data_IF_697319746863
#
_entry.id   IF_697319746863
#
_cell.length_a   1.000
_cell.length_b   1.000
_cell.length_c   1.000
_cell.angle_alpha   90.00
_cell.angle_beta   90.00
_cell.angle_gamma   90.00
#
_symmetry.space_group_name_H-M   'P 1'
#
loop_
_entity.id
_entity.type
_entity.pdbx_description
1 polymer ?
#
# COMPACT_ATOMS: atom_id res chain seq x y z
N UNK A 1 -6.70 2.22 1.72
CA UNK A 1 -8.32 3.24 1.28
C UNK A 1 -7.65 4.57 0.87
N UNK A 2 -6.67 5.27 1.31
CA UNK A 2 -6.77 6.59 0.71
C UNK A 2 -6.67 6.67 -0.60
N UNK A 3 -5.82 5.88 -1.18
CA UNK A 3 -5.91 5.93 -2.57
C UNK A 3 -7.75 5.18 -3.57
N UNK A 4 -8.27 4.36 -2.55
CA UNK A 4 -9.13 4.19 -3.24
C UNK A 4 -10.27 4.83 -4.11
N UNK A 5 -10.94 4.60 -5.16
CA UNK A 5 -12.00 5.26 -6.05
C UNK A 5 -13.63 5.87 -5.14
N UNK A 6 -13.55 6.91 -5.36
CA UNK A 6 -14.92 7.31 -5.15
C UNK A 6 -15.49 8.45 -4.26
N UNK A 7 -13.77 8.31 -3.25
CA UNK A 7 -14.45 8.59 -2.10
C UNK A 7 -14.25 10.48 -1.81
N UNK A 8 -12.75 11.04 -3.14
CA UNK A 8 -12.75 12.03 -3.18
C UNK A 8 -13.78 12.88 -3.50
N UNK A 9 -14.62 12.34 -4.63
CA UNK A 9 -15.58 13.61 -5.00
C UNK A 9 -17.17 13.87 -4.08
N UNK A 10 -17.05 12.62 -3.08
CA UNK A 10 -18.33 13.13 -2.02
C UNK A 10 -17.71 14.32 -1.05
N UNK A 11 -16.30 14.53 -1.10
CA UNK A 11 -15.41 15.67 -0.07
C UNK A 11 -15.37 16.71 -1.22
N UNK A 12 -15.39 16.77 -2.57
CA UNK A 12 -15.09 17.75 -3.36
C UNK A 12 -13.89 17.82 -3.54
N UNK A 13 -12.56 16.78 -3.38
CA UNK A 13 -11.60 16.16 -3.53
C UNK A 13 -11.00 16.17 -5.20
N UNK A 14 -10.06 17.13 -5.31
CA UNK A 14 -9.81 16.15 -6.84
C UNK A 14 -8.66 15.17 -6.99
N UNK A 15 -9.45 14.20 -7.46
CA UNK A 15 -8.83 12.95 -7.40
C UNK A 15 -7.12 12.87 -7.83
N UNK A 16 -6.54 14.03 -8.25
CA UNK A 16 -5.04 14.40 -8.64
C UNK A 16 -4.58 14.97 -7.02
N UNK A 17 -5.50 15.40 -6.41
CA UNK A 17 -4.36 15.73 -5.18
C UNK A 17 -3.60 14.76 -4.05
N UNK A 18 -3.81 13.55 -4.41
CA UNK A 18 -2.41 12.70 -4.03
C UNK A 18 -1.77 12.69 -5.34
N UNK A 19 -0.66 13.08 -5.08
CA UNK A 19 0.55 12.91 -6.45
C UNK A 19 1.32 11.51 -6.37
N UNK A 20 1.87 11.11 -5.38
CA UNK A 20 2.39 9.80 -5.23
C UNK A 20 1.79 8.98 -3.68
N UNK A 21 2.33 8.09 -3.22
CA UNK A 21 2.04 7.55 -2.38
C UNK A 21 3.43 6.13 -1.77
N UNK A 22 3.38 6.16 -0.59
CA UNK A 22 4.45 5.18 -0.04
C UNK A 22 3.91 3.91 0.30
N UNK A 23 3.51 2.74 0.38
CA UNK A 23 3.15 1.80 1.06
C UNK A 23 3.94 0.46 1.72
N UNK A 24 3.97 0.38 2.80
CA UNK A 24 4.94 -0.21 3.79
C UNK A 24 4.15 -1.40 4.52
N UNK A 25 4.59 -2.46 4.50
CA UNK A 25 3.94 -3.30 5.00
C UNK A 25 2.29 -3.54 4.93
N UNK A 26 1.85 -3.64 4.00
CA UNK A 26 0.25 -3.15 4.40
C UNK A 26 -0.80 -4.30 3.84
N UNK A 27 -1.66 -4.23 4.48
CA UNK A 27 -3.09 -5.35 4.00
C UNK A 27 -3.57 -4.79 3.07
N UNK A 28 -3.56 -5.13 1.78
CA UNK A 28 -4.36 -4.82 0.97
C UNK A 28 -5.86 -5.94 0.26
N UNK A 29 -5.88 -6.81 0.95
CA UNK A 29 -7.26 -7.69 0.82
C UNK A 29 -7.67 -8.32 2.35
N UNK A 30 -8.35 -7.85 2.67
CA UNK A 30 -8.92 -8.12 4.47
C UNK A 30 -9.59 -9.11 4.32
N UNK A 31 -9.97 -9.85 3.39
CA UNK A 31 -11.07 -11.16 3.10
C UNK A 31 -10.57 -12.23 3.79
N UNK A 32 -9.32 -12.78 3.78
CA UNK A 32 -8.74 -13.91 4.38
C UNK A 32 -8.72 -13.85 6.10
N UNK A 33 -8.55 -12.37 6.24
CA UNK A 33 -8.61 -12.35 7.99
C UNK A 33 -9.97 -12.65 8.83
N UNK A 34 -11.32 -12.87 7.67
CA UNK A 34 -12.37 -13.18 8.17
C UNK A 34 -12.16 -14.15 9.17
N UNK A 35 -11.66 -15.51 8.70
CA UNK A 35 -11.69 -17.07 9.64
C UNK A 35 -10.42 -16.78 10.31
N UNK A 36 -9.97 -16.10 10.40
CA UNK A 36 -8.18 -16.39 11.46
C UNK A 36 -8.91 -15.54 12.55
N UNK A 37 -7.91 -15.90 14.00
CA UNK A 37 -7.93 -15.20 15.18
C UNK A 37 -7.79 -14.21 15.34
N UNK A 38 -7.41 -13.42 14.29
CA UNK A 38 -7.15 -11.69 14.44
C UNK A 38 -8.39 -11.26 14.34
N UNK A 39 -9.65 -11.57 13.88
CA UNK A 39 -10.94 -11.21 13.34
C UNK A 39 -11.87 -11.58 14.99
N UNK A 40 -11.14 -11.99 15.64
CA UNK A 40 -11.72 -12.11 17.43
C UNK A 40 -11.80 -10.78 17.94
N UNK A 41 -10.74 -10.28 16.94
CA UNK A 41 -10.73 -8.45 18.03
C UNK A 41 -11.33 -7.45 17.06
N UNK A 42 -10.77 -7.80 15.27
CA UNK A 42 -11.73 -7.07 15.01
C UNK A 42 -13.05 -7.27 14.47
N UNK A 43 -13.48 -7.91 14.49
CA UNK A 43 -15.07 -8.49 14.29
C UNK A 43 -15.53 -7.76 13.08
N UNK A 44 -14.85 -8.10 12.12
CA UNK A 44 -15.15 -7.85 10.71
C UNK A 44 -16.40 -8.65 10.25
N UNK A 45 -17.40 -8.34 9.16
CA UNK A 45 -17.96 -9.17 8.49
C UNK A 45 -17.47 -9.11 6.91
N UNK A 46 -17.46 -10.22 6.68
CA UNK A 46 -16.96 -10.56 5.15
C UNK A 46 -17.46 -9.62 4.10
N UNK A 47 -18.52 -8.52 4.45
CA UNK A 47 -18.68 -7.35 3.66
C UNK A 47 -18.10 -6.07 4.29
N UNK A 48 -17.55 -5.93 5.59
CA UNK A 48 -16.87 -5.33 5.97
C UNK A 48 -15.24 -5.71 5.00
N UNK A 49 -15.40 -6.77 5.13
CA UNK A 49 -13.65 -6.73 4.57
C UNK A 49 -13.65 -6.51 3.37
N UNK A 50 -14.80 -7.00 2.07
CA UNK A 50 -14.19 -6.82 0.92
C UNK A 50 -14.60 -4.73 0.74
N UNK A 51 -15.20 -4.40 1.36
CA UNK A 51 -15.17 -3.11 1.55
C UNK A 51 -14.21 -2.39 1.42
N UNK A 52 -13.26 -2.66 3.09
CA UNK A 52 -12.04 -2.42 3.13
C UNK A 52 -10.50 -3.05 3.11
N UNK A 53 -11.10 -3.55 1.44
CA UNK A 53 -10.04 -4.33 0.91
C UNK A 53 -9.40 -3.46 -0.52
N UNK A 54 -8.27 -2.57 -0.42
CA UNK A 54 -7.50 -1.73 -1.37
C UNK A 54 -7.58 -2.15 -2.68
N UNK A 55 -7.43 -3.40 -2.43
CA UNK A 55 -7.10 -4.29 -3.74
C UNK A 55 -8.71 -4.68 -4.60
N UNK A 56 -9.87 -4.54 -4.03
CA UNK A 56 -10.85 -4.67 -4.41
C UNK A 56 -11.58 -3.31 -5.00
N UNK A 57 -10.97 -2.15 -4.23
CA UNK A 57 -11.54 -0.54 -4.70
C UNK A 57 -10.70 -0.07 -5.22
N UNK A 58 -9.74 -0.71 -6.39
CA UNK A 58 -8.69 0.26 -7.03
C UNK A 58 -9.10 1.34 -7.99
N UNK A 59 -8.57 2.64 -8.13
CA UNK A 59 -9.04 3.53 -8.65
C UNK A 59 -8.98 3.78 -10.08
N UNK A 60 -9.69 4.99 -10.81
CA UNK A 60 -9.70 4.70 -12.09
C UNK A 60 -8.69 5.49 -12.72
N UNK A 61 -7.97 6.15 -11.76
CA UNK A 61 -6.48 6.80 -12.17
C UNK A 61 -5.56 7.05 -10.68
N UNK A 62 -4.33 6.94 -10.98
CA UNK A 62 -3.52 6.31 -9.46
C UNK A 62 -2.31 7.14 -10.15
N UNK A 63 -1.78 7.63 -8.87
CA UNK A 63 0.00 8.20 -8.58
C UNK A 63 0.61 7.05 -8.76
N UNK A 64 1.91 7.66 -8.79
CA UNK A 64 3.14 6.80 -9.20
C UNK A 64 3.01 6.01 -7.39
N UNK A 65 3.23 5.03 -7.16
CA UNK A 65 3.53 3.91 -5.97
C UNK A 65 4.63 3.98 -5.63
N UNK A 66 5.35 3.53 -4.63
CA UNK A 66 6.32 2.92 -3.89
C UNK A 66 6.15 1.76 -2.71
N UNK A 67 6.10 0.37 -3.04
CA UNK A 67 5.58 -0.48 -2.55
C UNK A 67 6.97 -1.05 -1.46
N UNK A 68 7.02 -1.22 -0.29
CA UNK A 68 8.31 -2.09 0.55
C UNK A 68 7.50 -3.03 1.67
N UNK A 69 7.83 -4.06 1.89
CA UNK A 69 7.98 -4.45 2.71
C UNK A 69 9.35 -5.17 3.63
N UNK A 70 9.41 -5.51 5.02
CA UNK A 70 10.70 -6.02 5.29
C UNK A 70 10.84 -7.43 5.32
N UNK A 71 12.17 -7.95 4.58
CA UNK A 71 12.37 -9.57 4.02
C UNK A 71 12.24 -10.40 4.99
N UNK A 72 12.29 -9.93 6.31
CA UNK A 72 11.97 -10.58 7.68
C UNK A 72 10.48 -10.69 8.27
N UNK A 73 9.23 -10.12 7.38
CA UNK A 73 8.12 -10.28 7.59
C UNK A 73 7.30 -11.90 7.07
N UNK A 74 6.35 -11.99 7.61
CA UNK A 74 5.58 -13.12 6.93
C UNK A 74 5.47 -13.39 5.84
N UNK A 75 5.17 -14.34 5.14
CA UNK A 75 5.00 -14.78 3.74
C UNK A 75 3.65 -13.84 2.94
N UNK A 76 2.55 -13.93 4.29
CA UNK A 76 1.11 -13.17 4.06
C UNK A 76 1.56 -11.84 3.41
N UNK A 77 2.33 -10.86 4.15
CA UNK A 77 2.67 -9.70 3.73
C UNK A 77 3.06 -9.40 2.72
N UNK A 78 4.19 -10.11 2.46
CA UNK A 78 5.01 -10.59 1.31
C UNK A 78 3.73 -10.25 0.27
N UNK A 79 3.21 -11.25 0.12
CA UNK A 79 2.98 -11.75 -1.27
C UNK A 79 0.96 -10.66 -1.08
N UNK A 80 0.56 -10.11 -0.17
CA UNK A 80 -0.71 -9.02 -0.62
C UNK A 80 0.45 -7.62 -1.06
N UNK A 81 1.48 -7.39 -0.19
CA UNK A 81 2.13 -6.06 -1.07
C UNK A 81 2.86 -6.89 -2.99
N UNK A 82 3.16 -7.71 -2.91
CA UNK A 82 3.54 -8.13 -4.59
C UNK A 82 1.77 -8.31 -5.09
N UNK A 83 0.71 -8.72 -4.83
CA UNK A 83 -0.49 -8.39 -5.54
C UNK A 83 -0.82 -7.26 -6.04
N UNK A 84 -1.06 -6.44 -4.58
CA UNK A 84 -1.58 -5.25 -5.04
C UNK A 84 -0.70 -4.51 -5.88
N UNK A 85 0.89 -4.50 -5.89
CA UNK A 85 1.61 -3.91 -7.12
C UNK A 85 1.41 -4.21 -8.27
N UNK A 86 1.03 -5.52 -8.41
CA UNK A 86 1.37 -6.24 -9.65
C UNK A 86 -0.55 -5.91 -10.01
N UNK A 87 -1.70 -5.73 -9.42
CA UNK A 87 -3.10 -5.16 -9.70
C UNK A 87 -3.11 -3.54 -10.17
N UNK A 88 -2.05 -2.93 -9.41
CA UNK A 88 -1.88 -1.41 -9.52
C UNK A 88 -1.22 -1.61 -10.99
N UNK A 89 0.29 -1.91 -11.33
CA UNK A 89 0.84 -2.17 -12.52
C UNK A 89 -0.14 -2.53 -13.80
N UNK A 90 -1.18 -3.62 -13.63
CA UNK A 90 -1.88 -4.11 -14.65
C UNK A 90 -3.34 -3.10 -14.79
N UNK A 91 -3.61 -1.81 -14.37
CA UNK A 91 -4.35 -0.97 -14.34
C UNK A 91 -3.68 0.14 -15.44
N UNK A 92 -2.10 -0.02 -15.60
CA UNK A 92 -1.00 0.51 -16.15
C UNK A 92 -0.91 2.18 -15.41
N UNK A 93 -1.05 1.93 -14.11
CA UNK A 93 -0.26 2.83 -13.21
C UNK A 93 1.19 2.53 -12.20
N UNK A 94 1.65 3.56 -12.71
CA UNK A 94 3.33 3.39 -12.12
C UNK A 94 3.40 2.93 -10.64
N UNK A 95 4.16 2.00 -10.69
CA UNK A 95 4.44 1.59 -9.56
C UNK A 95 6.10 0.71 -9.15
N UNK A 96 6.60 0.76 -8.11
CA UNK A 96 8.04 0.16 -8.18
C UNK A 96 8.00 -0.47 -6.69
N UNK A 97 8.28 -1.70 -6.44
CA UNK A 97 8.88 -2.18 -5.24
C UNK A 97 10.04 -2.15 -5.14
N UNK A 98 10.37 -1.46 -3.76
CA UNK A 98 12.07 -1.48 -2.60
C UNK A 98 12.18 -2.34 -2.16
N UNK A 99 12.85 -3.32 -2.45
CA UNK A 99 13.79 -4.43 -1.56
C UNK A 99 14.72 -3.68 -0.33
N UNK A 100 13.89 -4.17 0.85
CA UNK A 100 14.56 -3.81 2.31
C UNK A 100 14.94 -4.74 2.93
N UNK A 101 16.58 -5.08 2.54
CA UNK A 101 16.71 -6.94 3.29
C UNK A 101 16.90 -6.62 5.05
N UNK A 102 17.24 -7.54 5.77
CA UNK A 102 17.24 -7.63 6.97
C UNK A 102 15.80 -6.78 8.19
N UNK A 103 15.51 -6.48 6.98
CA UNK A 103 13.87 -5.67 7.77
C UNK A 103 12.93 -6.04 8.25
N UNK A 104 12.44 -6.31 9.52
CA UNK A 104 11.42 -6.50 9.94
C UNK A 104 10.16 -5.86 9.88
N UNK A 105 8.85 -6.31 10.29
CA UNK A 105 7.90 -4.92 10.13
C UNK A 105 7.86 -3.84 10.89
N UNK A 106 8.24 -3.78 11.98
CA UNK A 106 8.81 -2.57 13.35
C UNK A 106 9.97 -1.74 12.69
N UNK A 107 11.08 -2.31 12.35
CA UNK A 107 12.16 -1.60 11.42
C UNK A 107 12.10 -0.54 10.20
N UNK A 108 11.11 -1.50 9.43
CA UNK A 108 10.96 -0.52 7.97
C UNK A 108 10.69 0.72 8.32
N UNK A 109 9.47 1.22 9.08
CA UNK A 109 9.33 2.30 9.47
C UNK A 109 10.29 2.98 9.73
N UNK A 110 11.34 2.66 10.39
CA UNK A 110 12.59 3.25 11.01
C UNK A 110 13.70 4.23 9.85
N UNK A 111 13.21 2.96 8.77
CA UNK A 111 14.16 3.66 7.72
C UNK A 111 13.82 4.52 7.18
N UNK A 112 12.93 5.55 7.39
CA UNK A 112 12.21 6.46 7.27
C UNK A 112 12.80 8.01 7.81
N UNK A 113 13.75 7.56 8.83
CA UNK A 113 15.07 8.14 9.57
C UNK A 113 16.11 8.13 8.79
N UNK A 114 16.48 7.24 8.09
CA UNK A 114 17.78 7.48 6.96
C UNK A 114 17.85 7.85 6.30
N UNK A 115 18.64 9.24 5.74
CA UNK A 115 18.65 9.49 4.43
C UNK A 115 19.52 8.93 3.33
N UNK A 116 20.01 8.04 3.58
CA UNK A 116 21.05 7.23 2.97
C UNK A 116 20.19 5.95 2.61
N UNK A 117 18.76 5.46 3.70
CA UNK A 117 18.38 4.14 3.72
C UNK A 117 17.41 4.39 1.22
N UNK A 118 17.50 2.76 1.08
CA UNK A 118 16.53 3.08 -0.26
C UNK A 118 15.61 3.40 -0.24
N UNK A 119 14.72 3.10 0.61
CA UNK A 119 13.30 3.58 0.57
C UNK A 119 13.36 5.18 0.55
N UNK A 120 14.29 5.84 1.46
CA UNK A 120 14.08 7.32 1.53
C UNK A 120 14.69 8.09 0.38
N UNK A 121 15.53 6.80 -0.67
CA UNK A 121 16.59 7.84 -1.43
C UNK A 121 15.50 7.57 -2.66
N UNK A 122 14.38 6.92 -3.17
CA UNK A 122 13.15 6.91 -3.67
C UNK A 122 11.76 7.40 -3.61
N UNK A 123 11.69 7.65 -2.22
CA UNK A 123 10.29 8.71 -1.75
C UNK A 123 11.29 9.97 -2.37
N UNK A 124 12.56 10.42 -1.97
CA UNK A 124 12.83 12.29 -2.59
C UNK A 124 12.99 11.84 -4.12
N UNK A 125 13.01 10.88 -4.83
CA UNK A 125 13.10 10.75 -6.14
C UNK A 125 11.81 11.22 -6.52
N UNK A 126 10.54 10.49 -6.20
CA UNK A 126 9.14 10.24 -5.96
C UNK A 126 8.50 12.14 -5.99
N UNK A 127 9.06 12.79 -4.75
CA UNK A 127 8.82 14.16 -4.81
C UNK A 127 9.24 15.02 -5.47
N UNK A 128 10.93 14.84 -6.14
CA UNK A 128 11.31 15.76 -7.15
C UNK A 128 10.76 15.28 -8.59
N UNK A 129 9.81 14.39 -8.79
CA UNK A 129 9.01 14.07 -10.30
C UNK A 129 8.34 15.06 -10.44
N UNK A 130 8.47 15.94 -11.87
CA UNK A 130 7.72 17.32 -12.41
C UNK A 130 6.37 16.46 -12.93
N UNK A 131 5.41 16.97 -12.12
CA UNK A 131 4.03 16.70 -12.73
C UNK A 131 3.54 16.90 -13.81
#
# INVERSE_FOLDING_TARGET
MVLASGWQQGYGMDSAAITGAVLLSGLYDLTPLVETHINDWMHLSLGDAQRNSPILTLPKHGPPILVSYGSNETAEFKRQSQDYLSAWQARGFKGEYIDMPDTNHFDLVLHLNRLESPLVQKLLKLLDMPS
#
